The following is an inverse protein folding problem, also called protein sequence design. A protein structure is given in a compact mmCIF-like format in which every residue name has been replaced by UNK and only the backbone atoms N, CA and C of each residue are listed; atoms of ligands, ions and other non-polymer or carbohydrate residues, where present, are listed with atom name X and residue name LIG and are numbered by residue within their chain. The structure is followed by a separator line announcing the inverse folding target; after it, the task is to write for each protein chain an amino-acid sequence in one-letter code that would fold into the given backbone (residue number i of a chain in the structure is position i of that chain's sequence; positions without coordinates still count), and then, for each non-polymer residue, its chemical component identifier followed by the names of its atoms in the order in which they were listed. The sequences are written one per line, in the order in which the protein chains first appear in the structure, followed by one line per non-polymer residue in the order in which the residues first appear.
data_IF_592468325287
#
_entry.id   IF_592468325287
#
_cell.length_a   1.000
_cell.length_b   1.000
_cell.length_c   1.000
_cell.angle_alpha   90.00
_cell.angle_beta   90.00
_cell.angle_gamma   90.00
#
_symmetry.space_group_name_H-M   'P 1'
#
loop_
_entity.id
_entity.type
_entity.pdbx_description
1 polymer ?
#
# COMPACT_ATOMS: atom_id res chain seq x y z
N UNK A 1 -15.44 82.07 -16.81
CA UNK A 1 -15.98 81.06 -17.21
C UNK A 1 -14.75 79.99 -17.57
N UNK A 2 -15.04 78.80 -17.59
CA UNK A 2 -14.01 78.20 -16.29
C UNK A 2 -12.68 77.07 -16.81
N UNK A 3 -11.67 76.78 -15.97
CA UNK A 3 -11.34 76.02 -15.51
C UNK A 3 -10.58 75.02 -16.78
N UNK A 4 -9.28 74.60 -16.20
CA UNK A 4 -8.72 74.20 -15.20
C UNK A 4 -7.72 73.26 -15.83
N UNK A 5 -6.24 73.37 -14.81
CA UNK A 5 -5.07 72.06 -14.71
C UNK A 5 -5.48 71.02 -15.18
N UNK A 6 -4.53 69.86 -15.47
CA UNK A 6 -3.28 69.06 -14.90
C UNK A 6 -2.57 68.68 -16.31
N UNK A 7 -0.93 68.66 -15.81
CA UNK A 7 -0.25 68.08 -15.05
C UNK A 7 0.51 67.20 -15.41
N UNK A 8 1.97 67.10 -15.12
CA UNK A 8 3.20 66.19 -15.20
C UNK A 8 3.19 65.09 -15.03
N UNK A 9 3.14 63.85 -15.98
CA UNK A 9 3.67 62.49 -15.35
C UNK A 9 4.76 62.00 -17.18
N UNK A 10 6.04 61.47 -16.23
CA UNK A 10 7.09 61.28 -17.05
C UNK A 10 6.96 59.49 -17.03
N UNK A 11 6.61 58.77 -17.60
CA UNK A 11 7.08 57.70 -18.36
C UNK A 11 8.30 57.01 -17.18
N UNK A 12 8.64 55.87 -16.95
CA UNK A 12 9.73 55.19 -16.81
C UNK A 12 9.54 54.09 -16.17
N UNK A 13 9.98 52.61 -17.23
CA UNK A 13 9.46 51.30 -16.95
C UNK A 13 10.39 50.95 -15.54
N UNK A 14 10.03 50.29 -14.78
CA UNK A 14 10.45 49.25 -13.67
C UNK A 14 9.85 48.14 -14.46
N UNK A 15 10.47 46.48 -14.51
CA UNK A 15 9.62 45.42 -14.86
C UNK A 15 9.41 44.76 -13.20
N UNK A 16 7.80 43.85 -13.19
CA UNK A 16 8.14 43.51 -11.63
C UNK A 16 7.96 41.80 -12.40
N UNK A 17 9.07 41.09 -12.68
CA UNK A 17 9.07 39.97 -12.35
C UNK A 17 9.50 39.89 -10.67
N UNK A 18 8.07 39.26 -10.35
CA UNK A 18 7.84 38.65 -8.93
C UNK A 18 7.92 37.14 -9.09
N UNK A 19 8.96 36.88 -8.45
CA UNK A 19 8.76 35.78 -8.77
C UNK A 19 7.81 34.75 -7.66
N UNK A 20 6.79 33.95 -8.80
CA UNK A 20 5.42 33.36 -8.12
C UNK A 20 6.46 31.78 -7.71
N UNK A 21 7.56 31.93 -7.24
CA UNK A 21 8.35 30.44 -6.36
C UNK A 21 8.03 30.61 -4.92
N UNK A 22 7.86 32.15 -4.04
CA UNK A 22 7.11 32.10 -2.82
C UNK A 22 5.59 31.47 -2.25
N UNK A 23 4.79 31.13 -3.27
CA UNK A 23 3.73 30.40 -2.79
C UNK A 23 4.31 29.21 -2.20
N UNK A 24 4.85 28.44 -3.26
CA UNK A 24 5.55 27.26 -2.19
C UNK A 24 5.83 26.71 -1.33
N UNK A 25 6.77 27.58 -1.12
CA UNK A 25 6.96 27.86 0.39
C UNK A 25 5.82 27.74 1.77
N UNK A 26 4.70 27.62 1.60
CA UNK A 26 3.55 27.73 1.95
C UNK A 26 2.91 26.50 2.30
N UNK A 27 2.98 25.06 1.30
CA UNK A 27 2.76 23.53 1.59
C UNK A 27 3.57 23.34 2.42
N UNK A 28 2.63 22.48 3.57
CA UNK A 28 3.14 21.89 4.84
C UNK A 28 3.60 20.31 4.17
N UNK A 29 4.55 20.05 4.41
CA UNK A 29 5.51 18.44 4.13
C UNK A 29 4.55 17.79 4.03
N UNK A 30 4.32 16.95 2.85
CA UNK A 30 3.37 16.13 2.43
C UNK A 30 3.61 14.55 3.30
N UNK A 31 2.70 13.83 3.75
CA UNK A 31 2.24 12.81 4.25
C UNK A 31 2.66 11.72 2.79
N UNK A 32 3.80 11.05 3.35
CA UNK A 32 3.82 9.98 2.46
C UNK A 32 3.50 8.37 2.72
N UNK A 33 2.22 8.66 2.13
CA UNK A 33 1.23 7.41 2.27
C UNK A 33 1.93 5.99 1.62
N UNK A 34 2.28 4.91 1.97
CA UNK A 34 2.49 3.64 1.81
C UNK A 34 1.46 3.07 1.81
N UNK A 35 1.30 2.35 0.30
CA UNK A 35 0.23 1.15 0.40
C UNK A 35 1.29 -0.51 0.09
N UNK A 36 0.72 -1.38 1.03
CA UNK A 36 1.35 -2.78 0.20
C UNK A 36 0.14 -3.48 0.21
N UNK A 37 0.28 -4.18 -0.57
CA UNK A 37 -0.24 -5.61 -1.58
C UNK A 37 0.44 -6.63 -1.26
N UNK A 38 0.32 -7.72 -0.65
CA UNK A 38 1.10 -8.86 -0.17
C UNK A 38 0.14 -10.12 -0.38
N UNK A 39 0.49 -11.12 -0.80
CA UNK A 39 0.02 -12.45 -1.14
C UNK A 39 -0.14 -13.49 0.29
N UNK A 40 -0.83 -13.66 0.52
CA UNK A 40 -0.72 -15.03 1.65
C UNK A 40 0.17 -15.82 1.04
N UNK A 41 1.13 -16.68 2.90
CA UNK A 41 1.71 -16.93 2.85
C UNK A 41 1.88 -18.43 2.13
N UNK A 42 2.75 -19.37 1.89
CA UNK A 42 2.30 -20.50 1.20
C UNK A 42 0.81 -21.80 2.61
N UNK A 43 0.31 -22.02 1.78
CA UNK A 43 -1.08 -23.15 1.97
C UNK A 43 -0.68 -24.49 2.02
N UNK A 44 -1.75 -25.16 2.90
CA UNK A 44 -0.96 -26.45 2.19
C UNK A 44 -2.48 -26.48 1.00
N UNK A 45 -1.57 -27.82 0.09
CA UNK A 45 -2.12 -28.08 -1.00
C UNK A 45 -3.55 -28.74 -1.17
N UNK A 46 -4.51 -27.99 -1.39
CA UNK A 46 -5.73 -28.62 -1.57
C UNK A 46 -5.94 -30.08 -2.43
N UNK A 47 -4.87 -30.43 -3.25
CA UNK A 47 -5.24 -30.75 -4.16
C UNK A 47 -4.08 -32.51 -4.17
N UNK A 48 -3.45 -32.26 -2.87
CA UNK A 48 -2.72 -33.47 -2.69
C UNK A 48 -3.15 -34.86 -2.22
N UNK A 49 -3.30 -35.91 -2.71
CA UNK A 49 -4.00 -36.79 -2.82
C UNK A 49 -2.64 -37.64 -2.87
N UNK A 50 -1.53 -37.72 -1.72
CA UNK A 50 -0.52 -38.47 -1.45
C UNK A 50 -0.78 -39.41 -0.13
N UNK A 51 -0.41 -40.36 -0.25
CA UNK A 51 -0.48 -41.54 0.74
C UNK A 51 0.17 -40.65 2.53
N UNK A 52 -0.24 -40.31 3.12
CA UNK A 52 0.10 -39.58 4.22
C UNK A 52 0.70 -38.34 4.38
N UNK A 53 -0.46 -37.41 3.75
CA UNK A 53 -0.30 -36.27 3.59
C UNK A 53 -1.49 -36.04 4.74
N UNK A 54 -1.25 -34.71 5.63
CA UNK A 54 -2.02 -33.87 6.35
C UNK A 54 -3.13 -33.14 5.89
N UNK A 55 -4.19 -33.81 5.47
CA UNK A 55 -5.44 -33.01 4.85
C UNK A 55 -5.60 -31.66 5.66
N UNK A 56 -5.83 -30.60 5.31
CA UNK A 56 -6.56 -29.86 5.41
C UNK A 56 -7.49 -30.11 6.33
N UNK A 57 -7.93 -29.61 7.88
CA UNK A 57 -9.52 -29.92 8.54
C UNK A 57 -10.45 -29.46 7.65
N UNK A 58 -10.11 -28.21 6.83
CA UNK A 58 -11.18 -27.29 5.91
C UNK A 58 -10.73 -27.22 4.39
N UNK A 59 -10.61 -28.42 3.71
CA UNK A 59 -10.18 -28.14 2.44
C UNK A 59 -10.58 -27.36 1.39
N UNK A 60 -11.69 -26.42 2.22
CA UNK A 60 -12.34 -24.86 0.91
C UNK A 60 -11.70 -24.08 1.45
N UNK A 61 -11.12 -23.88 2.19
CA UNK A 61 -10.13 -23.12 3.00
C UNK A 61 -9.13 -23.06 3.86
N UNK A 62 -7.88 -24.08 2.97
CA UNK A 62 -6.65 -24.65 3.48
C UNK A 62 -5.49 -23.40 4.30
N UNK A 63 -5.27 -24.19 5.66
CA UNK A 63 -4.29 -22.96 6.08
C UNK A 63 -3.32 -23.26 5.65
N UNK A 64 -2.33 -22.07 6.12
CA UNK A 64 -1.15 -21.88 6.12
C UNK A 64 -0.14 -23.35 6.57
N UNK A 65 0.90 -23.75 5.73
CA UNK A 65 2.12 -24.60 6.29
C UNK A 65 2.48 -23.78 7.03
N UNK A 66 3.68 -24.33 7.90
CA UNK A 66 4.47 -23.79 8.93
C UNK A 66 5.58 -22.91 8.18
N UNK A 67 6.41 -23.36 7.13
CA UNK A 67 6.80 -22.60 5.94
C UNK A 67 6.17 -20.95 5.88
N UNK A 68 4.78 -21.30 5.30
CA UNK A 68 3.87 -20.43 5.12
C UNK A 68 3.90 -19.23 6.43
N UNK A 69 3.70 -19.60 7.69
CA UNK A 69 3.74 -18.90 8.82
C UNK A 69 5.29 -17.83 8.59
N UNK A 70 5.97 -18.85 8.98
CA UNK A 70 7.63 -18.58 8.63
C UNK A 70 7.88 -17.45 7.84
N UNK A 71 7.52 -17.67 6.45
CA UNK A 71 7.55 -16.71 5.30
C UNK A 71 6.93 -15.15 5.98
N UNK A 72 5.56 -15.33 6.38
CA UNK A 72 4.73 -13.90 6.77
C UNK A 72 5.24 -13.35 7.62
N UNK A 73 5.79 -13.95 8.96
CA UNK A 73 6.55 -13.75 10.52
C UNK A 73 7.63 -12.98 9.34
N UNK A 74 9.01 -13.05 8.90
CA UNK A 74 10.04 -12.48 8.58
C UNK A 74 9.65 -11.58 7.81
N UNK A 75 8.41 -11.45 6.99
CA UNK A 75 7.70 -10.33 5.85
C UNK A 75 7.54 -9.21 6.98
N UNK A 76 6.38 -9.21 7.90
CA UNK A 76 6.58 -8.32 9.18
C UNK A 76 7.78 -8.19 9.99
N UNK A 77 8.46 -8.68 10.27
CA UNK A 77 10.21 -8.50 10.50
C UNK A 77 10.71 -7.70 9.73
N UNK A 78 11.16 -8.04 8.22
CA UNK A 78 11.81 -6.61 7.91
C UNK A 78 10.92 -6.02 7.65
N UNK A 79 9.92 -5.66 7.26
CA UNK A 79 8.92 -4.42 7.37
C UNK A 79 8.93 -3.33 8.38
N UNK A 80 9.22 -4.01 9.70
CA UNK A 80 9.77 -3.55 11.07
C UNK A 80 11.05 -2.76 11.07
N UNK A 81 12.03 -3.24 10.63
CA UNK A 81 13.36 -3.19 10.65
C UNK A 81 13.99 -1.82 9.13
N UNK A 82 13.01 -2.05 8.22
CA UNK A 82 13.52 -1.16 7.07
C UNK A 82 12.26 0.32 7.66
N UNK A 83 11.33 0.11 8.46
CA UNK A 83 10.85 1.43 9.57
C UNK A 83 9.25 1.83 8.60
N UNK A 84 9.27 1.07 7.66
CA UNK A 84 8.11 1.12 7.23
C UNK A 84 6.67 1.71 7.87
N UNK A 85 6.50 1.45 9.10
CA UNK A 85 5.69 2.15 9.80
C UNK A 85 4.51 1.85 9.77
N UNK A 86 3.73 0.56 9.74
CA UNK A 86 2.51 0.16 8.86
C UNK A 86 1.49 0.50 10.37
N UNK A 87 0.46 1.20 10.15
CA UNK A 87 -0.47 1.33 10.93
C UNK A 87 -1.65 0.75 10.60
N UNK A 88 -1.82 0.32 9.59
CA UNK A 88 -2.89 -0.35 9.42
C UNK A 88 -3.27 -1.44 8.66
N UNK A 89 -3.67 -3.04 9.17
CA UNK A 89 -3.64 -3.93 8.28
C UNK A 89 -4.84 -4.33 7.59
N UNK A 90 -5.19 -4.43 6.71
CA UNK A 90 -6.49 -5.36 6.00
C UNK A 90 -6.38 -6.83 5.29
N UNK A 91 -7.20 -7.30 5.31
CA UNK A 91 -7.04 -8.56 5.07
C UNK A 91 -8.08 -9.20 4.47
N UNK A 92 -8.07 -10.13 2.91
CA UNK A 92 -9.52 -10.97 2.86
C UNK A 92 -9.22 -11.87 4.06
N UNK A 93 -10.64 -12.58 4.18
CA UNK A 93 -11.39 -13.76 5.08
C UNK A 93 -10.91 -15.07 4.99
N UNK A 94 -10.36 -14.87 4.04
CA UNK A 94 -9.91 -16.51 3.58
C UNK A 94 -9.02 -16.61 5.28
N UNK A 95 -9.10 -17.83 5.98
CA UNK A 95 -7.94 -18.52 6.87
C UNK A 95 -6.62 -18.15 6.80
N UNK A 96 -6.22 -18.49 5.17
CA UNK A 96 -4.78 -18.37 5.08
C UNK A 96 -4.47 -16.80 5.21
N UNK A 97 -4.87 -16.25 4.82
CA UNK A 97 -4.89 -14.31 4.74
C UNK A 97 -4.97 -14.05 6.43
N UNK A 98 -5.98 -14.51 6.86
CA UNK A 98 -5.79 -14.25 8.55
C UNK A 98 -4.86 -14.74 9.40
N UNK A 99 -3.87 -16.06 9.01
CA UNK A 99 -3.27 -16.57 9.52
C UNK A 99 -1.64 -15.77 8.47
N UNK A 100 -1.48 -15.47 7.85
CA UNK A 100 -0.79 -14.59 7.45
C UNK A 100 -0.38 -13.08 8.04
N UNK A 101 -1.88 -12.27 8.51
CA UNK A 101 -1.81 -10.96 8.77
C UNK A 101 -1.44 -11.62 10.60
N UNK A 102 -1.74 -12.79 11.43
CA UNK A 102 -1.06 -12.92 12.97
C UNK A 102 0.20 -12.62 12.82
N UNK A 103 0.88 -14.03 11.80
CA UNK A 103 2.37 -13.83 12.14
C UNK A 103 2.90 -13.02 10.99
N UNK A 104 2.65 -11.83 10.84
CA UNK A 104 2.91 -10.65 10.16
C UNK A 104 3.24 -10.02 10.81
N UNK A 105 1.99 -9.54 11.60
CA UNK A 105 1.76 -8.30 13.13
C UNK A 105 2.30 -8.92 14.37
N UNK A 106 2.80 -10.11 14.74
CA UNK A 106 3.94 -10.77 15.54
C UNK A 106 5.23 -10.33 15.09
N UNK A 107 5.65 -10.50 13.45
CA UNK A 107 7.00 -9.32 13.21
C UNK A 107 7.17 -8.28 13.33
N UNK A 108 5.77 -7.13 13.05
CA UNK A 108 5.87 -6.02 13.11
C UNK A 108 6.22 -5.49 14.85
N UNK A 109 5.38 -6.31 15.34
CA UNK A 109 5.37 -6.18 16.76
C UNK A 109 6.88 -7.00 17.47
N UNK A 110 7.77 -7.11 16.70
CA UNK A 110 9.50 -7.77 17.76
C UNK A 110 9.50 -6.94 19.10
N UNK A 111 9.87 -7.21 19.65
CA UNK A 111 10.64 -6.51 20.49
C UNK A 111 12.16 -6.72 20.63
N UNK A 112 12.81 -5.42 20.56
CA UNK A 112 14.43 -5.50 20.19
C UNK A 112 14.74 -6.37 21.03
N UNK A 113 16.07 -7.52 20.56
CA UNK A 113 15.96 -8.58 21.63
C UNK A 113 17.01 -7.98 22.43
N UNK A 114 16.80 -7.11 23.43
CA UNK A 114 17.62 -7.48 24.67
C UNK A 114 16.19 -6.37 25.74
N UNK A 115 15.92 -7.10 27.15
CA UNK A 115 15.63 -6.01 27.74
C UNK A 115 16.03 -4.74 28.24
N UNK A 116 15.10 -4.38 27.45
CA UNK A 116 14.88 -2.95 28.46
C UNK A 116 13.18 -2.37 28.57
N UNK A 117 13.02 -1.80 29.46
CA UNK A 117 11.44 -1.43 29.62
C UNK A 117 11.20 -0.08 29.20
N UNK A 118 10.27 0.00 29.12
CA UNK A 118 9.63 1.57 28.60
C UNK A 118 10.37 2.46 27.38
N UNK A 119 9.23 3.01 26.82
CA UNK A 119 7.79 3.83 26.76
C UNK A 119 8.22 4.48 25.38
N UNK A 120 6.54 4.66 25.07
CA UNK A 120 6.02 4.72 23.50
C UNK A 120 6.37 4.06 22.51
N UNK A 121 6.25 2.60 22.50
CA UNK A 121 5.98 1.77 21.24
C UNK A 121 5.24 2.34 20.04
N UNK A 122 4.87 2.59 19.29
CA UNK A 122 3.97 2.88 17.74
C UNK A 122 3.33 1.90 18.34
N UNK A 123 1.63 1.88 18.32
CA UNK A 123 0.64 0.86 19.04
C UNK A 123 0.68 0.14 17.95
N UNK A 124 -0.14 -1.51 18.23
CA UNK A 124 0.23 -2.29 17.34
C UNK A 124 -0.39 -1.97 16.45
N UNK A 125 -0.46 -2.17 14.41
CA UNK A 125 -1.51 -1.74 13.90
C UNK A 125 -3.01 -2.50 13.87
N UNK A 126 -3.88 -1.55 13.57
CA UNK A 126 -5.17 -1.37 13.95
C UNK A 126 -5.80 -2.27 12.24
N UNK A 127 -6.38 -3.30 12.86
CA UNK A 127 -6.89 -4.53 12.10
C UNK A 127 -7.97 -4.69 11.58
N UNK A 128 -8.56 -4.63 10.15
CA UNK A 128 -9.61 -5.05 9.76
C UNK A 128 -10.16 -6.35 9.18
N UNK A 129 -10.69 -6.86 8.67
CA UNK A 129 -11.23 -7.77 7.71
C UNK A 129 -12.11 -7.24 7.08
N UNK A 130 -11.66 -7.78 5.32
CA UNK A 130 -12.79 -6.77 4.13
C UNK A 130 -12.73 -7.75 3.12
N UNK A 131 -14.34 -7.86 3.06
CA UNK A 131 -14.44 -8.94 2.07
C UNK A 131 -14.53 -8.79 0.73
N UNK A 132 -13.43 -9.33 0.12
CA UNK A 132 -12.84 -9.08 -1.25
C UNK A 132 -14.09 -9.76 -1.66
N UNK A 133 -14.66 -9.54 -2.68
CA UNK A 133 -15.55 -10.41 -3.44
C UNK A 133 -15.01 -11.64 -4.72
N UNK A 134 -15.87 -12.70 -3.82
CA UNK A 134 -15.09 -14.03 -4.62
C UNK A 134 -16.04 -14.42 -5.81
N UNK A 135 -16.16 -14.34 -6.81
CA UNK A 135 -17.06 -14.99 -7.98
C UNK A 135 -16.35 -15.32 -9.44
N UNK A 136 -17.28 -15.78 -10.23
CA UNK A 136 -16.54 -16.13 -11.57
C UNK A 136 -17.24 -14.60 -12.07
N UNK A 137 -15.90 -14.05 -11.82
CA UNK A 137 -15.99 -12.18 -12.87
C UNK A 137 -14.99 -12.67 -14.22
N UNK A 138 -14.94 -11.54 -14.98
CA UNK A 138 -13.51 -11.72 -15.99
C UNK A 138 -12.72 -10.90 -15.38
N UNK A 139 -11.61 -11.34 -16.30
CA UNK A 139 -10.84 -10.61 -15.99
C UNK A 139 -9.98 -9.05 -15.35
N UNK A 140 -11.05 -8.79 -16.35
CA UNK A 140 -11.21 -7.16 -16.77
C UNK A 140 -12.50 -6.41 -15.30
N UNK A 141 -13.34 -6.95 -14.30
CA UNK A 141 -13.96 -6.72 -13.73
C UNK A 141 -13.07 -6.70 -12.47
N UNK A 142 -12.55 -8.28 -12.24
CA UNK A 142 -12.04 -8.65 -11.04
C UNK A 142 -10.58 -7.17 -10.92
N UNK A 143 -10.09 -6.74 -12.14
CA UNK A 143 -8.92 -5.25 -11.97
C UNK A 143 -9.40 -4.53 -11.72
N UNK A 144 -10.66 -4.28 -12.07
CA UNK A 144 -11.78 -2.57 -11.50
C UNK A 144 -12.05 -2.38 -10.62
N UNK A 145 -12.28 -3.75 -9.95
CA UNK A 145 -12.53 -4.24 -8.58
C UNK A 145 -11.27 -4.23 -7.16
N UNK A 146 -9.88 -5.30 -7.54
CA UNK A 146 -9.11 -5.00 -6.78
C UNK A 146 -8.36 -3.68 -7.22
N UNK A 147 -8.49 -2.74 -8.25
CA UNK A 147 -8.05 -1.25 -8.09
C UNK A 147 -8.68 -0.41 -7.28
N UNK A 148 -10.32 -0.51 -7.77
CA UNK A 148 -11.02 0.80 -7.09
C UNK A 148 -11.06 -0.23 -5.06
N UNK A 149 -10.93 -1.09 -4.92
CA UNK A 149 -11.22 -1.50 -3.48
C UNK A 149 -9.42 -1.39 -2.80
N UNK A 150 -8.29 -1.09 -3.22
CA UNK A 150 -7.18 -0.58 -3.16
C UNK A 150 -7.31 0.61 -2.94
N UNK A 151 -7.83 1.63 -3.97
CA UNK A 151 -7.92 3.22 -3.45
C UNK A 151 -9.09 3.88 -2.88
N UNK A 152 -9.74 2.72 -2.35
CA UNK A 152 -10.40 3.11 -1.72
C UNK A 152 -10.36 2.98 -0.46
N UNK A 153 -9.82 2.36 -0.18
CA UNK A 153 -9.06 2.27 1.23
C UNK A 153 -7.94 2.80 1.46
N UNK A 154 -7.32 3.08 0.77
CA UNK A 154 -6.06 4.40 0.76
C UNK A 154 -6.39 5.64 1.24
N UNK A 155 -7.70 5.77 0.29
CA UNK A 155 -8.65 7.20 0.16
C UNK A 155 -9.06 7.46 1.88
N UNK A 156 -9.53 6.04 2.58
CA UNK A 156 -10.37 6.55 3.87
C UNK A 156 -9.45 6.23 5.07
N UNK A 157 -7.85 6.04 4.91
CA UNK A 157 -7.10 6.58 5.94
C UNK A 157 -6.01 6.82 5.20
N UNK A 158 -5.82 8.19 4.72
CA UNK A 158 -4.54 8.73 3.81
C UNK A 158 -3.72 9.10 4.73
N UNK A 159 -3.61 9.28 5.86
CA UNK A 159 -2.44 9.40 6.65
C UNK A 159 -2.03 8.27 7.96
N UNK A 160 -2.51 6.79 6.96
CA UNK A 160 -1.82 6.06 7.21
C UNK A 160 -0.85 5.24 6.48
N UNK A 161 -0.11 4.70 6.81
CA UNK A 161 0.83 3.05 5.89
C UNK A 161 0.06 1.85 6.08
N UNK A 162 -0.48 1.33 5.02
CA UNK A 162 -1.15 0.60 5.30
C UNK A 162 -1.08 -0.92 3.89
N UNK A 163 -1.20 -2.15 4.73
CA UNK A 163 -0.90 -2.97 4.27
C UNK A 163 -2.17 -3.97 4.02
N UNK A 164 -1.90 -4.62 2.82
CA UNK A 164 -3.47 -5.21 2.30
C UNK A 164 -2.85 -6.52 2.19
N UNK A 165 -3.46 -7.71 2.81
CA UNK A 165 -3.31 -9.14 2.68
C UNK A 165 -4.11 -9.73 1.69
N UNK A 166 -4.02 -10.29 0.27
CA UNK A 166 -4.42 -10.80 -0.26
C UNK A 166 -4.19 -11.99 -0.62
N UNK A 167 -4.44 -12.30 -2.23
CA UNK A 167 -4.05 -13.60 -2.74
C UNK A 167 -3.11 -13.07 -4.22
N UNK A 168 -2.77 -14.28 -5.01
CA UNK A 168 -1.80 -13.76 -6.29
C UNK A 168 -2.20 -12.64 -7.32
N UNK A 169 -3.53 -12.86 -7.89
CA UNK A 169 -4.57 -11.96 -8.18
C UNK A 169 -4.45 -10.29 -7.77
N UNK A 170 -4.64 -10.35 -6.48
CA UNK A 170 -4.85 -8.80 -5.93
C UNK A 170 -3.41 -8.77 -6.09
N UNK A 171 -2.37 -8.90 -5.55
CA UNK A 171 -0.83 -8.68 -6.17
C UNK A 171 -0.56 -8.03 -7.40
N UNK A 172 -1.09 -8.73 -8.42
CA UNK A 172 -0.69 -8.69 -10.27
C UNK A 172 -1.77 -7.14 -10.40
N UNK A 173 -2.84 -6.84 -9.78
CA UNK A 173 -3.88 -6.67 -10.00
C UNK A 173 -3.55 -4.67 -9.53
N UNK A 174 -2.50 -4.83 -8.31
CA UNK A 174 -1.85 -3.55 -7.68
C UNK A 174 -0.52 -3.27 -8.57
N UNK A 175 0.29 -3.82 -9.08
CA UNK A 175 1.33 -3.26 -9.94
C UNK A 175 0.07 -2.87 -11.50
N UNK A 176 -0.62 -3.86 -11.95
CA UNK A 176 -1.15 -2.77 -12.89
C UNK A 176 -2.30 -1.83 -13.07
N UNK A 177 -2.72 -1.38 -11.54
CA UNK A 177 -3.32 -0.13 -11.09
C UNK A 177 -2.15 0.78 -11.58
N UNK A 178 -0.90 0.62 -11.52
CA UNK A 178 0.38 1.60 -11.40
C UNK A 178 0.88 1.82 -12.92
N UNK A 179 1.09 0.39 -13.34
CA UNK A 179 1.18 0.93 -15.16
C UNK A 179 0.55 0.12 -15.69
N UNK A 180 -0.60 0.13 -16.42
CA UNK A 180 -1.69 -0.29 -17.05
C UNK A 180 -0.97 -1.36 -18.45
N UNK A 181 0.46 -1.08 -19.00
CA UNK A 181 0.68 -1.36 -19.91
C UNK A 181 1.85 -2.85 -19.39
N UNK A 182 1.97 -3.10 -18.20
CA UNK A 182 2.81 -4.21 -17.64
C UNK A 182 1.94 -5.80 -17.55
N UNK A 183 2.70 -6.65 -17.96
CA UNK A 183 2.00 -7.74 -17.24
C UNK A 183 2.75 -8.77 -16.00
N UNK A 184 1.97 -9.25 -15.09
CA UNK A 184 2.17 -10.06 -13.94
C UNK A 184 2.77 -11.41 -14.56
N UNK A 185 3.62 -12.00 -14.22
CA UNK A 185 3.78 -13.10 -15.14
C UNK A 185 3.76 -14.54 -13.75
N UNK A 186 4.11 -13.64 -12.83
CA UNK A 186 4.27 -14.53 -11.38
C UNK A 186 4.21 -13.67 -9.92
N UNK A 187 3.67 -14.19 -8.95
CA UNK A 187 3.99 -13.79 -7.81
C UNK A 187 4.25 -14.59 -6.80
N UNK A 188 4.89 -15.26 -5.77
CA UNK A 188 5.77 -15.72 -5.00
C UNK A 188 4.95 -15.95 -3.57
N UNK A 189 4.50 -16.58 -2.55
CA UNK A 189 4.27 -16.60 -1.69
C UNK A 189 5.16 -15.41 -0.57
N UNK A 190 4.05 -14.70 0.43
CA UNK A 190 4.56 -13.40 0.90
C UNK A 190 5.21 -12.82 0.00
N UNK A 191 5.29 -12.42 -1.50
CA UNK A 191 5.41 -11.17 -1.83
C UNK A 191 4.43 -10.45 -1.81
N UNK A 192 4.90 -8.83 -2.12
CA UNK A 192 4.57 -7.69 -1.71
C UNK A 192 4.92 -6.76 -2.69
N UNK A 193 3.67 -5.85 -3.12
CA UNK A 193 3.95 -4.82 -4.03
C UNK A 193 4.10 -3.42 -3.08
N UNK A 194 5.11 -2.30 -3.42
CA UNK A 194 5.14 -1.33 -2.33
C UNK A 194 4.78 -0.56 -3.39
N UNK A 195 3.87 0.25 -3.24
CA UNK A 195 4.03 2.00 -3.66
C UNK A 195 3.64 3.03 -2.87
N UNK A 196 3.91 4.22 -3.17
CA UNK A 196 4.01 5.59 -2.42
C UNK A 196 2.84 6.88 -3.20
N UNK A 197 2.41 7.16 -2.29
CA UNK A 197 2.02 8.65 -2.99
C UNK A 197 2.10 9.67 -1.86
N UNK A 198 2.11 10.82 -2.28
CA UNK A 198 2.15 12.61 -1.38
C UNK A 198 0.45 12.49 -0.89
N UNK A 199 0.21 12.74 0.08
CA UNK A 199 -0.86 13.44 0.53
C UNK A 199 -1.01 14.52 1.20
N UNK A 200 -1.44 15.92 0.62
CA UNK A 200 -1.32 17.04 1.03
C UNK A 200 -2.75 17.48 2.43
N UNK A 201 -2.66 17.64 3.49
CA UNK A 201 -3.57 18.60 4.54
C UNK A 201 -4.10 19.73 3.96
N UNK A 202 -5.12 20.69 3.62
CA UNK A 202 -5.03 21.96 3.11
C UNK A 202 -5.92 22.15 4.80
N UNK A 203 -4.99 23.62 4.47
CA UNK A 203 -5.33 24.29 6.62
C UNK A 203 -6.28 24.69 6.59
N UNK A 204 -7.26 24.68 5.36
CA UNK A 204 -8.58 25.28 5.99
C UNK A 204 -10.11 24.60 5.83
N UNK A 205 -9.62 23.02 5.35
CA UNK A 205 -10.62 22.14 5.35
C UNK A 205 -10.25 20.78 5.68
N UNK A 206 -10.87 20.07 6.44
CA UNK A 206 -10.19 18.60 6.64
C UNK A 206 -10.69 17.65 5.37
N UNK A 207 -10.30 18.33 3.91
CA UNK A 207 -9.84 17.84 3.21
C UNK A 207 -8.90 17.32 2.51
N UNK A 208 -8.43 16.29 2.11
CA UNK A 208 -6.81 15.91 1.76
C UNK A 208 -7.02 15.20 0.54
N UNK A 209 -6.19 16.21 -0.46
CA UNK A 209 -5.44 15.98 -1.67
C UNK A 209 -4.45 14.79 -1.65
N UNK A 210 -5.27 13.55 -2.26
CA UNK A 210 -4.40 12.70 -2.75
C UNK A 210 -3.43 12.53 -4.05
N UNK A 211 -2.11 12.67 -3.85
CA UNK A 211 -1.46 12.69 -5.29
C UNK A 211 -1.48 11.06 -5.78
N UNK A 212 -0.49 11.38 -7.23
CA UNK A 212 -0.39 10.01 -8.00
C UNK A 212 0.28 9.38 -6.70
N UNK A 213 0.21 7.82 -7.37
CA UNK A 213 1.32 6.80 -6.78
C UNK A 213 2.49 6.48 -7.98
N UNK A 214 3.36 6.45 -6.92
CA UNK A 214 4.68 5.85 -7.65
C UNK A 214 4.94 3.93 -7.01
N UNK A 215 5.04 3.61 -8.03
CA UNK A 215 5.33 1.85 -7.45
C UNK A 215 6.78 2.04 -7.52
N UNK A 216 7.49 1.31 -6.30
CA UNK A 216 8.39 1.02 -5.48
C UNK A 216 8.90 -0.12 -5.69
N UNK A 217 8.25 -1.52 -5.95
CA UNK A 217 9.04 -2.65 -6.44
C UNK A 217 9.13 -2.66 -7.39
N UNK A 218 10.20 -3.51 -7.95
CA UNK A 218 11.05 -3.73 -8.89
C UNK A 218 10.49 -5.41 -9.39
N UNK A 219 10.80 -5.96 -10.22
CA UNK A 219 10.14 -6.64 -10.83
C UNK A 219 11.47 -7.73 -10.75
N UNK A 220 11.13 -9.34 -9.53
CA UNK A 220 12.12 -10.54 -10.03
C UNK A 220 12.34 -11.05 -8.48
N UNK A 221 13.54 -11.82 -8.43
CA UNK A 221 13.11 -12.51 -7.38
C UNK A 221 13.38 -12.04 -5.80
N UNK A 222 14.02 -10.89 -5.87
CA UNK A 222 14.06 -9.97 -4.65
C UNK A 222 12.57 -9.42 -4.11
N UNK A 223 11.72 -9.18 -4.68
CA UNK A 223 10.79 -8.95 -4.79
C UNK A 223 9.43 -9.68 -4.57
N UNK A 224 9.21 -10.76 -5.17
CA UNK A 224 9.00 -12.45 -5.65
C UNK A 224 7.45 -12.01 -6.65
N UNK A 225 7.30 -10.74 -7.10
CA UNK A 225 6.97 -10.14 -8.09
C UNK A 225 7.30 -10.03 -9.45
N UNK A 226 7.39 -10.54 -10.26
CA UNK A 226 7.84 -11.38 -11.17
C UNK A 226 6.71 -10.31 -12.96
N UNK A 227 7.20 -9.33 -13.26
CA UNK A 227 6.15 -8.27 -14.24
C UNK A 227 7.25 -7.70 -14.89
N UNK A 228 6.54 -7.46 -16.68
CA UNK A 228 7.40 -7.35 -17.53
C UNK A 228 6.62 -6.41 -19.05
N UNK A 229 6.97 -6.05 -19.95
CA UNK A 229 5.83 -5.23 -21.14
C UNK A 229 5.38 -6.35 -21.49
N UNK A 230 3.93 -5.91 -21.64
CA UNK A 230 2.99 -6.85 -22.50
C UNK A 230 3.68 -7.17 -23.78
N UNK A 231 3.87 -8.11 -24.28
CA UNK A 231 4.33 -8.54 -25.33
C UNK A 231 3.31 -7.92 -26.88
#
# INVERSE_FOLDING_TARGET
MPALQDNRGSGSSKGHTLNDYSLMDTIPDPFVQNLFVLRHGEQLNQLEVQPGAVKAARPWDPPLTDKGKLQAWTVGRNMKLEDWNITRVVMSPSLRCVQTAVEIIAGLCMLPSSLEMREKGNGSPYVSTIKLPLGKETLDDARNRYTSTFQKIANRFPNENILCITHGEGVMQSVSMMWPRVEVHGVTYCAYTHAQRPNFKRDNDSTILCGDWELLTESGSVSGVFFGPSP
#
